data_IF_085401353995
#
_entry.id   IF_085401353995
#
_cell.length_a   1.000
_cell.length_b   1.000
_cell.length_c   1.000
_cell.angle_alpha   90.00
_cell.angle_beta   90.00
_cell.angle_gamma   90.00
#
_symmetry.space_group_name_H-M   'P 1'
#
loop_
_entity.id
_entity.type
_entity.pdbx_description
1 polymer ?
#
# COMPACT_ATOMS: atom_id res chain seq x y z
N UNK A 1 -17.01 3.48 13.64
CA UNK A 1 -15.84 3.33 14.36
C UNK A 1 -14.87 4.40 14.63
N UNK A 2 -13.98 5.02 15.91
CA UNK A 2 -13.27 5.80 15.58
C UNK A 2 -12.22 5.50 15.78
N UNK A 3 -10.71 5.08 15.21
CA UNK A 3 -9.93 4.34 15.50
C UNK A 3 -8.80 5.31 16.02
N UNK A 4 -8.20 5.24 17.09
CA UNK A 4 -7.04 6.12 17.84
C UNK A 4 -5.92 4.87 17.49
N UNK A 5 -4.60 6.17 16.92
CA UNK A 5 -3.38 5.73 16.57
C UNK A 5 -2.67 4.68 18.05
N UNK A 6 -1.98 4.06 17.59
CA UNK A 6 -1.30 3.15 18.91
C UNK A 6 0.33 3.70 19.00
N UNK A 7 0.46 4.65 18.36
CA UNK A 7 1.98 5.57 18.87
C UNK A 7 1.42 6.79 19.67
N UNK A 8 0.76 8.36 19.12
CA UNK A 8 0.59 9.24 19.48
C UNK A 8 -1.04 9.45 20.46
N UNK A 9 -1.63 8.26 20.20
CA UNK A 9 -3.30 8.42 20.95
C UNK A 9 -4.18 9.14 19.80
N UNK A 10 -3.81 10.23 19.06
CA UNK A 10 -4.62 10.70 18.36
C UNK A 10 -5.61 10.25 16.78
N UNK A 11 -6.69 10.57 17.42
CA UNK A 11 -7.93 9.97 15.77
C UNK A 11 -6.74 9.93 14.63
N UNK A 12 -7.29 8.80 14.34
CA UNK A 12 -6.89 7.81 12.80
C UNK A 12 -8.06 8.99 12.04
N UNK A 13 -7.69 9.84 10.73
CA UNK A 13 -8.57 10.51 9.53
C UNK A 13 -9.27 9.51 8.97
N UNK A 14 -10.93 9.64 8.61
CA UNK A 14 -11.53 8.61 8.12
C UNK A 14 -10.62 7.90 7.04
N UNK A 15 -10.70 9.15 6.08
CA UNK A 15 -9.63 8.93 4.88
C UNK A 15 -9.33 7.72 4.79
N UNK A 16 -7.80 7.63 5.89
CA UNK A 16 -7.01 6.33 6.06
C UNK A 16 -7.23 5.08 6.91
N UNK A 17 -8.63 5.12 7.38
CA UNK A 17 -9.38 3.92 7.69
C UNK A 17 -9.91 3.43 6.83
N UNK A 18 -10.14 3.97 5.45
CA UNK A 18 -11.47 3.89 4.10
C UNK A 18 -9.98 3.04 3.49
N UNK A 19 -9.35 3.75 3.09
CA UNK A 19 -8.00 3.46 2.06
C UNK A 19 -7.12 2.52 2.40
N UNK A 20 -6.89 2.01 4.06
CA UNK A 20 -6.19 1.30 4.73
C UNK A 20 -6.94 0.80 6.16
N UNK A 21 -7.80 -0.20 5.67
CA UNK A 21 -8.57 -0.88 7.15
C UNK A 21 -7.73 -1.41 7.90
N UNK A 22 -6.76 -1.64 7.98
CA UNK A 22 -5.78 -2.56 8.48
C UNK A 22 -4.75 -1.51 9.40
N UNK A 23 -4.87 -0.63 8.87
CA UNK A 23 -3.80 0.51 10.04
C UNK A 23 -4.26 0.92 11.30
N UNK A 24 -3.44 0.82 12.06
CA UNK A 24 -3.15 1.01 13.35
C UNK A 24 -2.75 2.62 13.86
N UNK A 25 -2.03 3.18 12.93
CA UNK A 25 -1.29 4.42 12.60
C UNK A 25 -1.96 5.53 11.73
N UNK A 26 -1.94 6.64 13.15
CA UNK A 26 -2.45 8.08 12.46
C UNK A 26 -1.28 8.11 10.63
N UNK A 27 -1.60 9.09 10.28
CA UNK A 27 -0.97 9.89 8.79
C UNK A 27 0.61 10.74 9.58
N UNK A 28 0.74 11.40 10.58
CA UNK A 28 1.91 11.47 11.13
C UNK A 28 2.91 10.54 11.52
N UNK A 29 2.53 9.48 12.36
CA UNK A 29 3.13 8.49 12.98
C UNK A 29 3.43 7.65 11.54
N UNK A 30 2.81 7.05 10.64
CA UNK A 30 2.65 6.30 9.63
C UNK A 30 4.31 6.85 8.60
N UNK A 31 4.08 8.57 8.71
CA UNK A 31 5.09 9.59 7.92
C UNK A 31 6.87 9.18 8.28
N UNK A 32 6.89 9.62 9.94
CA UNK A 32 8.07 9.05 10.68
C UNK A 32 8.56 8.20 10.57
N UNK A 33 7.62 6.84 11.28
CA UNK A 33 7.88 5.95 11.29
C UNK A 33 7.41 4.60 10.18
N UNK A 34 6.91 4.88 9.54
CA UNK A 34 6.43 3.34 8.48
C UNK A 34 5.56 3.42 8.95
N UNK A 35 4.89 2.89 7.73
CA UNK A 35 3.08 2.43 8.33
C UNK A 35 3.51 0.85 8.63
N UNK A 36 2.09 0.64 9.82
CA UNK A 36 2.37 -1.19 10.33
C UNK A 36 2.00 -1.97 9.20
N UNK A 37 1.26 -2.01 8.04
CA UNK A 37 0.87 -2.39 7.01
C UNK A 37 1.94 -2.80 6.37
N UNK A 38 1.90 -4.50 6.20
CA UNK A 38 2.73 -5.30 5.39
C UNK A 38 1.51 -5.33 3.81
N UNK A 39 1.52 -4.36 2.96
CA UNK A 39 1.31 -4.65 1.39
C UNK A 39 2.11 -5.98 1.57
N UNK A 40 1.54 -7.16 0.94
CA UNK A 40 2.16 -8.39 0.50
C UNK A 40 2.86 -7.49 -1.18
N UNK A 41 4.28 -7.44 -1.15
CA UNK A 41 4.55 -6.85 -2.29
C UNK A 41 3.67 -7.95 -4.09
N UNK A 42 2.84 -7.19 -4.04
CA UNK A 42 2.03 -8.67 -5.58
C UNK A 42 3.35 -8.28 -6.14
N UNK A 43 3.53 -9.44 -6.78
CA UNK A 43 5.17 -9.41 -7.44
C UNK A 43 4.12 -9.00 -8.84
N UNK A 44 4.44 -7.67 -9.09
CA UNK A 44 4.53 -7.50 -10.26
C UNK A 44 5.47 -8.40 -11.45
N UNK A 45 5.24 -9.48 -11.53
CA UNK A 45 6.15 -10.24 -12.44
C UNK A 45 4.59 -9.93 -13.97
N UNK A 46 5.42 -9.79 -14.53
CA UNK A 46 4.52 -9.91 -16.27
C UNK A 46 4.94 -11.36 -16.35
N UNK A 47 3.82 -11.96 -17.28
CA UNK A 47 3.86 -13.61 -16.98
C UNK A 47 4.99 -13.35 -18.56
N UNK A 48 6.04 -14.15 -18.63
CA UNK A 48 7.27 -14.34 -19.54
C UNK A 48 6.54 -14.10 -21.25
N UNK A 49 5.54 -14.94 -21.40
CA UNK A 49 5.05 -14.62 -22.64
C UNK A 49 4.27 -13.19 -23.05
N UNK A 50 3.61 -12.83 -22.03
CA UNK A 50 3.23 -11.39 -21.96
C UNK A 50 4.47 -10.59 -22.63
N UNK A 51 6.06 -10.71 -22.17
CA UNK A 51 7.01 -10.00 -21.97
C UNK A 51 7.71 -9.98 -23.89
N UNK A 52 6.95 -10.81 -23.67
CA UNK A 52 7.72 -11.46 -25.09
C UNK A 52 7.20 -10.94 -26.48
N UNK A 53 5.62 -11.12 -26.36
CA UNK A 53 4.65 -10.87 -27.34
C UNK A 53 4.94 -9.05 -27.55
N UNK A 54 5.49 -8.50 -26.17
CA UNK A 54 5.39 -6.89 -26.24
C UNK A 54 6.90 -6.44 -26.85
N UNK A 55 7.79 -7.48 -26.67
CA UNK A 55 8.61 -7.23 -27.61
C UNK A 55 9.06 -7.59 -29.06
N UNK A 56 7.75 -8.47 -29.28
CA UNK A 56 7.83 -8.88 -30.94
C UNK A 56 7.02 -7.65 -31.61
N UNK A 57 6.13 -7.28 -31.38
CA UNK A 57 5.54 -6.20 -31.25
C UNK A 57 6.19 -5.46 -32.01
N UNK A 58 7.84 -4.75 -31.76
CA UNK A 58 8.15 -3.36 -31.61
C UNK A 58 9.24 -3.71 -33.07
N UNK A 59 9.06 -4.66 -33.64
CA UNK A 59 9.66 -5.47 -34.63
C UNK A 59 9.48 -5.87 -35.70
N UNK A 60 8.65 -4.82 -36.04
CA UNK A 60 8.16 -5.23 -37.51
C UNK A 60 7.67 -3.82 -38.03
#
# INVERSE_FOLDING_TARGET
MRRRCEICGKLIPKERVEALPETKRCIECARSRGTDVSAKRADVGMDPDTYRDLLGAVRS
#
